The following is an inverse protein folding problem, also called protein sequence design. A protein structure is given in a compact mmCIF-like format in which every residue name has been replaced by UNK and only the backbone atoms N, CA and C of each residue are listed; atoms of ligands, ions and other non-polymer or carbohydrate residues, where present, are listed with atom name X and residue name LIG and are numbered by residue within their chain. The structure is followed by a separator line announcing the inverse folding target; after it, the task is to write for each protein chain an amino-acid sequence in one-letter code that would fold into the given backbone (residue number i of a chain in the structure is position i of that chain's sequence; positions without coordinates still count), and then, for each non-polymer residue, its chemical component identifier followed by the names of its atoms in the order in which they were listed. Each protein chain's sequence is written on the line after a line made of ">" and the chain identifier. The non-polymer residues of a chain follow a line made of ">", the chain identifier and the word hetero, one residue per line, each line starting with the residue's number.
data_IF_938022323365
#
_entry.id   IF_938022323365
#
_cell.length_a   1.000
_cell.length_b   1.000
_cell.length_c   1.000
_cell.angle_alpha   90.00
_cell.angle_beta   90.00
_cell.angle_gamma   90.00
#
_symmetry.space_group_name_H-M   'P 1'
#
loop_
_entity.id
_entity.type
_entity.pdbx_description
1 polymer ?
#
# COMPACT_ATOMS: atom_id res chain seq x y z
N UNK A 1 1.88 -15.01 -15.56
CA UNK A 1 2.25 -14.92 -14.75
C UNK A 1 3.76 -14.37 -15.47
N UNK A 2 3.79 -13.08 -15.91
CA UNK A 2 4.81 -12.05 -15.94
C UNK A 2 6.09 -12.52 -15.44
N UNK A 3 7.12 -13.57 -15.98
CA UNK A 3 8.36 -13.46 -15.07
C UNK A 3 9.18 -12.04 -14.76
N UNK A 4 9.54 -11.53 -15.91
CA UNK A 4 9.97 -10.74 -16.60
C UNK A 4 9.53 -9.52 -15.33
N UNK A 5 8.51 -9.22 -15.18
CA UNK A 5 7.70 -7.97 -14.13
C UNK A 5 7.81 -8.67 -13.26
N UNK A 6 8.11 -9.94 -12.45
CA UNK A 6 8.56 -10.45 -11.29
C UNK A 6 9.98 -10.41 -10.35
N UNK A 7 10.90 -10.23 -11.72
CA UNK A 7 12.30 -10.03 -11.51
C UNK A 7 12.40 -8.44 -11.34
N UNK A 8 11.77 -7.45 -12.03
CA UNK A 8 12.19 -6.46 -11.92
C UNK A 8 11.61 -5.42 -10.72
N UNK A 9 10.40 -6.16 -10.02
CA UNK A 9 9.59 -6.01 -8.84
C UNK A 9 10.36 -6.67 -7.61
N UNK A 10 10.92 -7.69 -7.92
CA UNK A 10 11.88 -8.03 -6.74
C UNK A 10 12.96 -7.34 -6.32
N UNK A 11 13.71 -6.92 -7.17
CA UNK A 11 14.40 -6.19 -7.19
C UNK A 11 14.71 -4.87 -6.58
N UNK A 12 13.66 -4.16 -7.16
CA UNK A 12 12.43 -2.69 -6.49
C UNK A 12 12.54 -3.38 -4.86
N UNK A 13 12.02 -4.43 -4.25
CA UNK A 13 12.20 -4.64 -3.17
C UNK A 13 13.18 -4.74 -2.32
N UNK A 14 14.17 -5.68 -3.30
CA UNK A 14 15.31 -5.35 -2.78
C UNK A 14 16.07 -4.20 -1.89
N UNK A 15 15.81 -3.42 -3.10
CA UNK A 15 16.47 -1.88 -3.09
C UNK A 15 15.99 -1.19 -2.10
N UNK A 16 14.57 -1.06 -1.76
CA UNK A 16 13.75 -0.30 -1.00
C UNK A 16 14.27 -1.10 0.42
N UNK A 17 14.90 -2.27 0.63
CA UNK A 17 14.72 -2.82 2.13
C UNK A 17 15.95 -2.33 2.62
N UNK A 18 17.13 -2.05 1.63
CA UNK A 18 18.32 -1.63 1.77
C UNK A 18 18.60 -0.04 2.03
N UNK A 19 17.54 0.53 1.61
CA UNK A 19 17.22 2.10 2.13
C UNK A 19 16.44 2.33 3.34
N UNK A 20 16.01 1.67 3.89
CA UNK A 20 14.86 1.93 4.48
C UNK A 20 15.81 1.69 6.28
N UNK A 21 15.49 2.20 7.05
CA UNK A 21 15.87 2.11 8.66
C UNK A 21 16.05 1.15 9.11
N UNK A 22 16.68 -0.24 9.81
CA UNK A 22 16.28 -1.44 10.51
C UNK A 22 15.68 -0.94 11.68
N UNK A 23 15.58 -0.03 12.19
CA UNK A 23 14.80 0.49 13.25
C UNK A 23 13.58 0.87 13.03
N UNK A 24 13.42 1.31 11.83
CA UNK A 24 11.45 1.85 11.68
C UNK A 24 11.15 0.16 11.63
N UNK A 25 10.12 0.61 12.39
CA UNK A 25 8.60 -0.80 12.41
C UNK A 25 7.55 -0.68 11.58
N UNK A 26 7.99 -1.04 10.50
CA UNK A 26 6.99 -1.11 9.23
C UNK A 26 6.74 -2.67 8.86
N UNK A 27 5.21 -2.95 7.93
CA UNK A 27 5.54 -4.22 7.24
C UNK A 27 5.34 -3.57 5.76
N UNK A 28 5.74 -4.33 5.36
CA UNK A 28 5.18 -4.24 2.94
C UNK A 28 4.42 -5.31 2.68
N UNK A 29 3.44 -5.67 2.32
CA UNK A 29 2.87 -6.82 1.21
C UNK A 29 2.71 -6.38 0.16
N UNK A 30 3.34 -7.00 -0.84
CA UNK A 30 2.98 -6.97 -2.07
C UNK A 30 2.39 -7.56 -2.77
N UNK A 31 1.64 -7.66 -3.56
CA UNK A 31 0.77 -8.40 -4.81
C UNK A 31 1.30 -7.55 -6.24
N UNK A 32 1.70 -8.22 -6.57
CA UNK A 32 2.18 -7.79 -8.16
C UNK A 32 2.53 -6.35 -7.89
N UNK A 33 1.98 -5.75 -8.67
CA UNK A 33 2.17 -3.53 -8.61
C UNK A 33 1.70 -3.14 -7.41
N UNK A 34 0.35 -4.23 -7.06
CA UNK A 34 -0.07 -3.49 -5.50
C UNK A 34 0.82 -3.52 -3.99
N UNK A 35 1.18 -2.16 -3.52
CA UNK A 35 1.71 -2.06 -2.45
C UNK A 35 0.91 -1.94 -1.15
N UNK A 36 0.93 -2.64 -0.06
CA UNK A 36 0.64 -2.72 1.43
C UNK A 36 1.45 -2.12 2.21
N UNK A 37 1.54 -0.67 2.67
CA UNK A 37 2.71 -0.37 3.83
C UNK A 37 1.76 0.08 4.90
N UNK A 38 2.22 -0.84 6.12
CA UNK A 38 1.63 -0.53 7.81
C UNK A 38 3.35 -0.07 8.46
N UNK A 39 2.77 0.84 9.05
CA UNK A 39 3.71 1.27 10.32
C UNK A 39 2.69 1.77 11.28
N UNK A 40 3.47 2.30 12.13
CA UNK A 40 3.31 3.12 13.51
C UNK A 40 2.60 3.95 14.06
N UNK A 41 3.50 4.80 12.64
CA UNK A 41 3.21 6.50 12.37
C UNK A 41 3.17 7.00 11.30
N UNK A 42 2.60 7.79 10.63
CA UNK A 42 2.33 8.34 9.38
C UNK A 42 3.97 9.26 8.97
N UNK A 43 4.76 9.44 10.07
CA UNK A 43 5.98 9.52 9.51
C UNK A 43 7.18 8.32 8.57
N UNK A 44 6.89 7.34 9.73
CA UNK A 44 7.59 6.10 8.49
C UNK A 44 6.53 6.02 7.16
N UNK A 45 6.10 5.46 7.10
CA UNK A 45 5.12 5.42 6.30
C UNK A 45 5.28 6.45 4.86
N UNK A 46 5.34 7.86 5.48
CA UNK A 46 6.02 8.77 4.77
C UNK A 46 7.07 8.51 3.81
N UNK A 47 7.93 7.97 4.94
CA UNK A 47 9.60 7.91 4.36
C UNK A 47 9.56 6.65 3.54
N UNK A 48 8.73 5.61 3.62
CA UNK A 48 8.51 4.25 2.80
C UNK A 48 8.33 4.99 1.26
N UNK A 49 6.96 5.26 1.69
CA UNK A 49 5.97 6.08 -0.19
C UNK A 49 7.39 7.37 -0.65
N UNK A 50 8.07 7.60 0.44
CA UNK A 50 8.90 8.50 -0.57
C UNK A 50 10.18 7.81 -0.73
N UNK A 51 10.98 6.82 -0.32
CA UNK A 51 11.52 5.80 -0.99
C UNK A 51 11.41 5.26 -2.11
N UNK A 52 10.32 4.51 -2.06
CA UNK A 52 9.58 3.54 -3.03
C UNK A 52 9.44 4.51 -4.26
N UNK A 53 9.11 5.46 -4.46
CA UNK A 53 8.42 6.42 -5.44
C UNK A 53 9.57 6.91 -6.29
N UNK A 54 11.05 7.17 -5.64
CA UNK A 54 12.16 7.72 -5.91
C UNK A 54 12.76 5.91 -6.84
N UNK A 55 12.87 4.87 -6.24
CA UNK A 55 13.32 3.83 -6.93
C UNK A 55 12.33 2.96 -7.84
N UNK A 56 10.90 3.37 -8.32
CA UNK A 56 10.27 3.26 -8.92
C UNK A 56 10.90 4.67 -9.94
N UNK A 57 10.53 5.70 -10.05
CA UNK A 57 11.04 6.91 -10.81
C UNK A 57 12.43 6.24 -11.65
N UNK A 58 12.97 5.75 -10.95
CA UNK A 58 14.25 5.25 -11.72
C UNK A 58 14.32 4.12 -12.64
N UNK A 59 13.43 3.19 -12.43
CA UNK A 59 12.74 2.09 -13.35
C UNK A 59 11.85 2.83 -14.31
N UNK A 60 11.54 4.12 -14.55
CA UNK A 60 10.46 4.54 -15.50
C UNK A 60 9.46 4.69 -14.82
N UNK A 61 9.33 3.99 -13.51
CA UNK A 61 7.26 3.97 -12.78
C UNK A 61 7.23 5.03 -12.26
N UNK A 62 5.90 4.91 -11.70
CA UNK A 62 5.63 5.78 -11.01
C UNK A 62 4.18 5.61 -10.24
N UNK A 63 4.36 5.60 -9.09
CA UNK A 63 2.94 5.68 -8.04
C UNK A 63 1.53 6.45 -8.43
N UNK A 64 0.62 6.02 -8.34
CA UNK A 64 -0.90 6.71 -8.47
C UNK A 64 -1.12 7.61 -7.42
N UNK A 65 -1.01 8.63 -8.11
CA UNK A 65 -1.04 9.13 -6.20
C UNK A 65 -2.72 9.44 -6.02
N UNK A 66 -3.87 9.58 -7.21
CA UNK A 66 -5.06 9.37 -6.46
C UNK A 66 -5.16 7.99 -6.17
N UNK A 67 -4.55 6.33 -6.31
CA UNK A 67 -4.84 5.26 -5.65
C UNK A 67 -3.79 5.35 -4.53
N UNK A 68 -2.83 5.73 -4.32
CA UNK A 68 -1.90 6.21 -2.62
C UNK A 68 -2.65 6.77 -1.91
N UNK A 69 -3.20 6.64 -1.08
CA UNK A 69 -3.75 7.07 0.23
C UNK A 69 -3.34 6.46 1.69
N UNK A 70 -3.27 7.34 2.65
CA UNK A 70 -3.16 6.82 4.19
C UNK A 70 -4.67 6.44 4.57
N UNK A 71 -4.24 5.64 5.43
CA UNK A 71 -5.43 5.33 6.50
C UNK A 71 -5.12 4.83 7.68
N UNK A 72 -6.01 5.30 8.76
CA UNK A 72 -5.50 5.45 10.16
C UNK A 72 -6.63 3.91 10.37
N UNK A 73 -7.69 3.88 10.05
CA UNK A 73 -8.76 2.49 9.86
C UNK A 73 -8.10 0.97 8.70
N UNK A 74 -8.02 0.34 9.08
CA UNK A 74 -7.47 -0.90 8.05
C UNK A 74 -8.79 -1.26 8.23
N UNK A 75 -9.53 -1.85 8.51
CA UNK A 75 -10.69 -2.20 8.22
C UNK A 75 -11.68 -1.93 7.17
N UNK A 76 -11.83 -0.54 7.62
CA UNK A 76 -12.30 0.35 6.72
C UNK A 76 -12.27 0.82 5.58
N UNK A 77 -10.83 0.85 5.53
CA UNK A 77 -10.33 1.15 4.17
C UNK A 77 -10.04 -0.16 3.34
N UNK A 78 -10.13 -1.55 3.42
CA UNK A 78 -9.75 -2.50 2.82
C UNK A 78 -11.15 -3.40 2.25
N UNK A 79 -12.35 -1.87 2.53
CA UNK A 79 -13.42 -2.50 2.17
C UNK A 79 -14.01 -1.61 1.09
N UNK A 80 -14.23 -2.18 -0.36
CA UNK A 80 -14.42 -0.88 -1.43
C UNK A 80 -15.82 -0.41 -0.84
N UNK A 81 -16.01 0.92 -0.87
CA UNK A 81 -17.27 1.81 -1.01
C UNK A 81 -18.10 1.64 -1.42
N UNK A 82 -18.56 0.86 -2.45
CA UNK A 82 -19.90 -0.29 -2.72
C UNK A 82 -20.25 -1.21 -1.84
N UNK A 83 -19.53 -1.49 -1.33
CA UNK A 83 -19.84 -3.26 -0.09
C UNK A 83 -20.29 -2.43 0.87
N UNK A 84 -19.62 -0.97 1.30
CA UNK A 84 -19.89 -0.76 2.55
C UNK A 84 -21.06 0.04 2.51
N UNK A 85 -21.55 0.39 1.29
CA UNK A 85 -22.77 1.21 1.41
C UNK A 85 -24.00 -0.29 1.63
N UNK A 86 -23.57 -1.52 0.88
CA UNK A 86 -24.20 -2.78 1.48
C UNK A 86 -24.45 -2.68 2.33
N UNK A 87 -23.08 -2.94 3.52
CA UNK A 87 -23.60 -3.39 4.70
C UNK A 87 -24.39 -1.78 5.78
N UNK A 88 -24.00 -1.08 5.40
CA UNK A 88 -24.88 -0.23 6.33
C UNK A 88 -26.24 0.08 5.84
N UNK A 89 -26.69 -0.36 4.75
CA UNK A 89 -28.14 -0.62 4.18
C UNK A 89 -29.09 -1.87 4.84
N UNK A 90 -28.29 -2.86 4.64
CA UNK A 90 -28.42 -4.18 5.15
C UNK A 90 -28.93 -4.18 7.14
N UNK A 91 -27.86 -3.11 7.28
CA UNK A 91 -28.17 -3.16 9.29
C UNK A 91 -29.05 -2.08 9.85
N UNK A 92 -29.28 -1.12 8.91
CA UNK A 92 -30.03 -0.31 9.04
C UNK A 92 -31.88 -0.57 8.54
N UNK A 93 -31.64 -1.62 7.69
CA UNK A 93 -33.15 -2.68 7.37
C UNK A 93 -33.33 -3.90 8.47
N UNK A 94 -32.66 -4.29 9.28
CA UNK A 94 -32.36 -5.19 10.84
C UNK A 94 -33.40 -4.64 11.78
N UNK A 95 -32.65 -2.84 11.64
CA UNK A 95 -33.31 -2.25 13.40
C UNK A 95 -34.60 -1.64 12.78
N UNK A 96 -35.26 -1.79 12.12
CA UNK A 96 -36.40 -1.44 11.75
C UNK A 96 -37.38 -2.38 11.34
#
# INVERSE_FOLDING_TARGET
>A
MDFIAEMVLGYIDERLSECLDKNMNYHIIRYRDDYRIFTNNKKEGNTVIRELSKILSEMGMRLNGEKTYHSDDIVNSSIKKDKLHQIIITISNKMT
#
